data_IF_384431524950
#
_entry.id   IF_384431524950
#
_cell.length_a   1.000
_cell.length_b   1.000
_cell.length_c   1.000
_cell.angle_alpha   90.00
_cell.angle_beta   90.00
_cell.angle_gamma   90.00
#
_symmetry.space_group_name_H-M   'P 1'
#
loop_
_entity.id
_entity.type
_entity.pdbx_description
1 polymer ?
#
# COMPACT_ATOMS: atom_id res chain seq x y z
N UNK A 1 87.89 -29.63 14.08
CA UNK A 1 87.20 -30.93 14.38
C UNK A 1 85.95 -30.73 13.46
N UNK A 2 85.81 -32.17 12.46
CA UNK A 2 84.29 -32.25 11.77
C UNK A 2 83.78 -31.71 11.58
N UNK A 3 82.39 -31.80 10.59
CA UNK A 3 81.02 -31.72 10.04
C UNK A 3 80.65 -32.96 11.04
N UNK A 4 79.36 -32.88 11.10
CA UNK A 4 78.22 -32.93 10.88
C UNK A 4 76.71 -32.76 11.18
N UNK A 5 75.47 -32.95 10.43
CA UNK A 5 74.29 -33.28 9.96
C UNK A 5 73.64 -34.17 11.45
N UNK A 6 72.32 -33.87 11.21
CA UNK A 6 71.04 -34.23 12.48
C UNK A 6 70.03 -34.17 11.69
N UNK A 7 69.38 -34.90 10.98
CA UNK A 7 67.26 -34.63 10.56
C UNK A 7 66.62 -34.96 11.42
N UNK A 8 65.52 -34.27 11.42
CA UNK A 8 63.95 -34.53 11.70
C UNK A 8 63.00 -34.24 10.93
N UNK A 9 61.73 -34.58 10.47
CA UNK A 9 60.62 -34.11 9.82
C UNK A 9 59.57 -34.79 10.35
N UNK A 10 58.47 -34.49 9.82
CA UNK A 10 56.72 -34.60 10.14
C UNK A 10 56.44 -34.16 11.30
N UNK A 11 55.27 -33.51 11.20
CA UNK A 11 53.55 -33.16 10.31
C UNK A 11 53.00 -32.10 10.46
N UNK A 12 52.21 -31.69 9.72
CA UNK A 12 51.57 -30.72 10.27
C UNK A 12 49.97 -30.87 10.91
N UNK A 13 49.79 -29.75 11.67
CA UNK A 13 48.52 -29.23 12.05
C UNK A 13 47.62 -28.81 11.41
N UNK A 14 46.25 -28.99 11.52
CA UNK A 14 44.71 -28.63 10.39
C UNK A 14 43.94 -27.77 11.62
N UNK A 15 44.88 -26.60 11.18
CA UNK A 15 43.72 -24.99 11.74
C UNK A 15 43.02 -24.58 10.98
N UNK A 16 41.46 -24.19 11.47
CA UNK A 16 40.34 -23.67 10.99
C UNK A 16 40.63 -23.32 9.94
N UNK A 17 39.59 -22.59 9.06
CA UNK A 17 39.02 -21.53 8.39
C UNK A 17 39.04 -20.63 9.04
N UNK A 18 39.15 -19.02 8.47
CA UNK A 18 38.97 -18.06 9.27
C UNK A 18 37.66 -17.18 9.37
N UNK A 19 36.88 -17.00 10.51
CA UNK A 19 36.16 -15.84 10.88
C UNK A 19 35.47 -14.80 9.87
N UNK A 20 34.29 -14.89 9.06
CA UNK A 20 34.22 -13.69 8.21
C UNK A 20 33.72 -12.63 9.62
N UNK A 21 34.30 -11.24 8.83
CA UNK A 21 33.41 -10.16 9.83
C UNK A 21 32.54 -9.76 9.61
N UNK A 22 30.98 -9.89 10.47
CA UNK A 22 30.20 -9.73 10.39
C UNK A 22 29.31 -8.48 9.96
N UNK A 23 29.57 -7.66 8.57
CA UNK A 23 29.49 -6.18 8.66
C UNK A 23 28.19 -5.74 7.98
N UNK A 24 27.13 -5.30 8.71
CA UNK A 24 26.24 -4.94 8.38
C UNK A 24 24.88 -5.55 8.64
N UNK A 25 23.95 -5.37 9.71
CA UNK A 25 22.87 -5.91 9.68
C UNK A 25 22.35 -4.79 8.72
N UNK A 26 20.76 -5.32 7.84
CA UNK A 26 19.61 -3.99 7.38
C UNK A 26 19.43 -3.62 8.18
N UNK A 27 19.29 -2.14 7.69
CA UNK A 27 19.02 -0.98 8.79
C UNK A 27 18.14 -1.03 8.77
N UNK A 28 17.16 -1.03 10.04
CA UNK A 28 15.97 -1.70 10.09
C UNK A 28 14.77 -0.22 9.33
N UNK A 29 14.11 -0.74 8.47
CA UNK A 29 13.57 -0.38 7.52
C UNK A 29 12.00 -0.08 8.02
N UNK A 30 12.24 1.19 8.65
CA UNK A 30 10.53 1.86 9.33
C UNK A 30 9.53 1.73 8.13
N UNK A 31 8.34 1.69 9.11
CA UNK A 31 7.40 1.58 8.37
C UNK A 31 6.85 2.46 7.08
N UNK A 32 6.76 2.34 6.06
CA UNK A 32 6.53 2.95 5.01
C UNK A 32 5.43 2.91 4.37
N UNK A 33 4.97 4.94 5.10
CA UNK A 33 3.42 5.05 5.35
C UNK A 33 3.33 6.23 3.56
N UNK A 34 2.63 6.48 2.84
CA UNK A 34 2.10 7.03 1.75
C UNK A 34 0.56 7.89 2.22
N UNK A 35 1.00 9.21 2.04
CA UNK A 35 0.06 9.94 2.50
C UNK A 35 -0.02 11.26 1.98
N UNK A 36 -0.56 12.28 2.60
CA UNK A 36 -0.69 14.02 2.09
C UNK A 36 0.77 14.52 1.36
N UNK A 37 1.85 13.88 2.54
CA UNK A 37 3.28 14.41 1.44
C UNK A 37 3.67 13.67 0.89
N UNK A 38 3.55 12.95 0.06
CA UNK A 38 3.86 12.04 -1.26
C UNK A 38 2.71 11.95 -2.05
N UNK A 39 2.46 13.14 -2.84
CA UNK A 39 1.03 14.04 -3.98
C UNK A 39 2.19 14.34 -4.91
N UNK A 40 3.00 15.00 -4.55
CA UNK A 40 3.95 15.81 -5.71
C UNK A 40 4.64 15.18 -7.06
N UNK A 41 3.34 14.51 -8.01
CA UNK A 41 4.36 13.21 -8.83
C UNK A 41 5.27 13.69 -9.91
N UNK A 42 5.50 15.34 -9.58
CA UNK A 42 6.72 15.75 -10.63
C UNK A 42 8.19 15.67 -10.40
N UNK A 43 8.34 15.28 -8.57
CA UNK A 43 8.91 14.75 -7.82
C UNK A 43 9.51 13.74 -8.24
N UNK A 44 8.97 12.34 -8.68
CA UNK A 44 8.60 11.14 -9.15
C UNK A 44 9.86 11.01 -10.59
N UNK A 45 11.33 10.81 -10.45
CA UNK A 45 11.90 10.61 -11.76
C UNK A 45 11.77 9.71 -13.05
N UNK A 46 11.60 10.46 -14.45
CA UNK A 46 10.68 9.37 -15.27
C UNK A 46 11.76 8.01 -15.86
N UNK A 47 12.79 8.13 -14.96
CA UNK A 47 13.33 6.58 -15.16
C UNK A 47 12.58 5.60 -13.75
N UNK A 48 12.10 6.13 -13.05
CA UNK A 48 11.38 5.05 -12.18
C UNK A 48 9.64 5.16 -12.67
N UNK A 49 9.18 5.83 -13.38
CA UNK A 49 7.84 5.75 -14.05
C UNK A 49 8.12 4.70 -14.84
N UNK A 50 9.45 4.97 -15.80
CA UNK A 50 9.53 4.04 -16.97
C UNK A 50 9.58 2.33 -16.21
N UNK A 51 10.27 2.22 -15.46
CA UNK A 51 10.78 1.16 -14.61
C UNK A 51 9.08 0.36 -14.46
N UNK A 52 8.23 1.17 -13.98
CA UNK A 52 6.76 0.81 -13.36
C UNK A 52 6.03 0.20 -14.70
N UNK A 53 6.50 1.16 -15.73
CA UNK A 53 5.30 1.17 -17.17
C UNK A 53 6.02 -0.15 -17.85
N UNK A 54 7.30 -0.53 -17.85
CA UNK A 54 7.84 -1.45 -18.33
C UNK A 54 7.90 -3.06 -17.25
N UNK A 55 7.49 -2.57 -16.84
CA UNK A 55 7.32 -4.03 -15.40
C UNK A 55 6.14 -4.90 -15.82
N UNK A 56 6.77 -6.32 -15.71
CA UNK A 56 5.25 -7.25 -15.80
C UNK A 56 4.08 -7.28 -14.47
N UNK A 57 4.76 -6.65 -13.63
CA UNK A 57 4.22 -6.94 -11.81
C UNK A 57 2.63 -5.83 -12.01
N UNK A 58 2.05 -7.19 -11.86
CA UNK A 58 0.38 -6.61 -11.26
C UNK A 58 0.32 -6.15 -9.79
N UNK A 59 -0.65 -4.85 -9.63
CA UNK A 59 -0.95 -4.50 -8.11
C UNK A 59 -2.84 -5.38 -8.19
N UNK A 60 -3.24 -6.32 -7.38
CA UNK A 60 -4.26 -6.57 -7.31
C UNK A 60 -5.14 -5.74 -6.02
N UNK A 61 -6.20 -5.31 -6.66
CA UNK A 61 -6.95 -4.31 -5.55
C UNK A 61 -8.13 -4.71 -5.46
N UNK A 62 -8.70 -5.15 -3.93
CA UNK A 62 -9.97 -5.08 -4.42
C UNK A 62 -10.39 -3.44 -3.72
N UNK A 63 -12.08 -3.36 -3.72
CA UNK A 63 -12.39 -2.36 -3.07
C UNK A 63 -13.92 -1.73 -3.33
N UNK A 64 -14.31 -0.88 -2.52
CA UNK A 64 -15.85 -0.63 -2.53
C UNK A 64 -15.78 1.09 -3.30
N UNK A 65 -17.26 1.93 -3.48
CA UNK A 65 -17.00 3.14 -3.94
C UNK A 65 -16.01 3.58 -3.45
N UNK A 66 -15.69 3.85 -1.93
CA UNK A 66 -14.25 5.21 -1.55
C UNK A 66 -12.80 4.57 -2.60
N UNK A 67 -12.95 3.37 -2.58
CA UNK A 67 -11.50 2.65 -3.32
C UNK A 67 -11.46 3.48 -4.75
N UNK A 68 -12.70 3.31 -5.14
CA UNK A 68 -12.62 3.77 -6.95
C UNK A 68 -12.17 4.71 -6.86
N UNK A 69 -11.99 6.28 -6.13
CA UNK A 69 -11.35 7.37 -6.60
C UNK A 69 -9.76 7.12 -6.75
N UNK A 70 -9.21 6.33 -5.71
CA UNK A 70 -8.22 5.83 -7.26
C UNK A 70 -7.80 5.66 -8.45
N UNK A 71 -8.96 5.04 -9.25
CA UNK A 71 -8.85 4.40 -10.35
C UNK A 71 -9.33 5.55 -11.74
N UNK A 72 -10.40 6.20 -10.68
CA UNK A 72 -10.92 7.92 -11.58
C UNK A 72 -9.92 8.65 -11.41
N UNK A 73 -9.10 8.69 -10.54
CA UNK A 73 -7.91 9.88 -10.11
C UNK A 73 -7.10 9.57 -10.98
N UNK A 74 -6.42 8.10 -11.80
CA UNK A 74 -5.55 7.79 -12.22
C UNK A 74 -6.03 7.73 -13.53
N UNK A 75 -7.46 7.95 -14.04
CA UNK A 75 -7.84 8.00 -15.34
C UNK A 75 -7.41 9.78 -15.81
N UNK A 76 -8.13 10.30 -14.19
CA UNK A 76 -7.89 11.77 -14.41
C UNK A 76 -6.52 12.79 -14.96
N UNK A 77 -5.31 11.82 -14.06
CA UNK A 77 -4.27 12.10 -13.60
C UNK A 77 -3.47 12.06 -14.93
N UNK A 78 -3.82 10.62 -15.89
CA UNK A 78 -3.50 10.45 -17.09
C UNK A 78 -3.69 11.33 -18.02
N UNK A 79 -4.74 12.38 -18.63
CA UNK A 79 -5.12 12.82 -19.40
C UNK A 79 -4.17 14.28 -19.26
N UNK A 80 -3.44 14.88 -18.17
CA UNK A 80 -2.86 15.67 -17.94
C UNK A 80 -1.07 15.22 -17.95
N UNK A 81 -1.32 14.01 -17.27
CA UNK A 81 0.35 13.53 -17.42
C UNK A 81 0.21 11.93 -18.48
N UNK A 82 0.38 12.00 -19.33
CA UNK A 82 0.57 10.82 -20.39
C UNK A 82 0.93 9.50 -19.63
N UNK A 83 2.27 9.76 -18.78
CA UNK A 83 3.46 8.93 -18.71
C UNK A 83 3.02 8.22 -17.63
N UNK A 84 2.06 9.19 -16.50
CA UNK A 84 1.83 8.21 -14.95
C UNK A 84 0.20 7.03 -16.17
N UNK A 85 0.99 6.02 -16.88
CA UNK A 85 -0.42 5.51 -17.20
C UNK A 85 -0.55 4.38 -16.63
N UNK A 86 -1.85 4.23 -16.13
CA UNK A 86 -2.71 2.87 -15.04
C UNK A 86 -3.43 2.32 -16.06
N UNK A 87 -3.02 0.84 -16.27
CA UNK A 87 -4.09 0.05 -17.19
C UNK A 87 -4.62 -0.59 -16.17
N UNK A 88 -5.86 -0.68 -16.23
CA UNK A 88 -6.86 -1.41 -15.00
C UNK A 88 -7.98 -2.21 -16.32
N UNK A 89 -7.60 -3.63 -14.94
CA UNK A 89 -8.08 -4.96 -16.03
C UNK A 89 -9.47 -5.50 -14.83
N UNK A 90 -10.83 -5.70 -15.13
CA UNK A 90 -12.27 -5.96 -14.60
C UNK A 90 -11.59 -7.60 -14.45
N UNK A 91 -11.12 -7.72 -13.19
CA UNK A 91 -11.29 -9.29 -12.34
C UNK A 91 -10.10 -10.34 -13.40
N UNK A 92 -9.13 -9.23 -14.05
CA UNK A 92 -8.06 -9.67 -14.93
C UNK A 92 -6.95 -8.99 -14.80
N UNK A 93 -5.57 -9.42 -15.39
CA UNK A 93 -4.52 -8.62 -15.45
C UNK A 93 -4.54 -8.16 -16.84
N UNK A 94 -4.30 -6.26 -17.20
CA UNK A 94 -4.15 -5.76 -18.49
C UNK A 94 -3.11 -6.54 -18.97
N UNK A 95 -2.88 -6.37 -20.03
CA UNK A 95 -1.77 -6.63 -21.23
C UNK A 95 -0.57 -5.87 -20.43
N UNK A 96 0.36 -6.57 -20.80
CA UNK A 96 1.69 -5.52 -20.47
C UNK A 96 2.48 -4.66 -21.48
N UNK A 97 3.13 -3.88 -20.84
CA UNK A 97 3.58 -3.09 -21.85
C UNK A 97 3.18 -1.70 -21.80
N UNK A 98 4.00 -0.96 -21.27
CA UNK A 98 3.60 1.10 -21.42
C UNK A 98 3.27 1.04 -20.38
N UNK A 99 2.17 0.72 -19.20
CA UNK A 99 1.29 0.92 -18.31
C UNK A 99 1.92 0.24 -17.01
N UNK A 100 1.33 0.98 -16.25
CA UNK A 100 1.03 0.05 -14.26
C UNK A 100 0.23 -0.46 -14.82
N UNK A 101 0.10 -2.08 -13.89
CA UNK A 101 -0.75 -2.83 -14.57
C UNK A 101 -1.79 -3.34 -13.17
N UNK A 102 -3.41 -2.95 -13.16
CA UNK A 102 -4.00 -3.58 -11.91
C UNK A 102 -5.17 -3.94 -12.27
N UNK A 103 -5.01 -5.37 -11.31
CA UNK A 103 -6.44 -6.09 -11.56
C UNK A 103 -7.26 -5.68 -10.51
N UNK A 104 -8.14 -5.14 -11.09
CA UNK A 104 -9.62 -4.65 -10.14
C UNK A 104 -10.06 -5.61 -9.89
N UNK A 105 -10.24 -5.99 -8.63
CA UNK A 105 -11.43 -6.66 -7.87
C UNK A 105 -10.93 -8.05 -7.31
N UNK A 106 -11.33 -9.30 -7.64
CA UNK A 106 -11.47 -10.79 -6.99
C UNK A 106 -11.48 -11.66 -8.19
N UNK A 107 -11.63 -12.85 -8.18
CA UNK A 107 -11.76 -13.78 -9.15
C UNK A 107 -13.16 -13.73 -10.43
N UNK A 108 -14.09 -13.09 -10.12
CA UNK A 108 -15.05 -12.58 -10.38
C UNK A 108 -16.03 -11.38 -10.59
N UNK A 109 -15.35 -10.94 -9.55
CA UNK A 109 -16.11 -9.63 -9.34
C UNK A 109 -14.85 -8.49 -8.75
N UNK A 110 -15.36 -7.03 -8.92
CA UNK A 110 -14.69 -5.93 -8.32
C UNK A 110 -14.99 -4.77 -6.73
N UNK A 111 -16.75 -5.39 -6.95
CA UNK A 111 -17.15 -4.74 -5.51
C UNK A 111 -16.90 -5.83 -4.43
N UNK A 112 -15.78 -5.32 -3.98
CA UNK A 112 -15.00 -6.34 -3.40
C UNK A 112 -15.06 -6.27 -1.53
N UNK A 113 -16.13 -6.72 -1.23
CA UNK A 113 -16.54 -6.36 0.50
C UNK A 113 -15.35 -7.41 1.38
N UNK A 114 -15.45 -6.85 2.84
CA UNK A 114 -14.77 -7.32 3.70
C UNK A 114 -14.41 -9.02 3.82
N UNK A 115 -15.53 -9.40 3.97
CA UNK A 115 -15.85 -11.16 3.82
C UNK A 115 -14.92 -11.85 2.30
N UNK A 116 -15.17 -11.44 1.39
CA UNK A 116 -14.59 -11.53 -0.30
C UNK A 116 -12.96 -11.25 0.19
N UNK A 117 -12.41 -10.95 1.30
CA UNK A 117 -10.62 -10.47 1.09
C UNK A 117 -10.01 -11.09 2.57
N UNK A 118 -10.92 -10.42 3.79
CA UNK A 118 -10.30 -10.17 4.79
C UNK A 118 -11.00 -11.36 5.95
N UNK A 119 -11.95 -10.95 6.38
CA UNK A 119 -13.53 -11.05 7.36
C UNK A 119 -13.40 -12.74 7.82
N UNK A 120 -13.52 -13.30 6.00
CA UNK A 120 -14.20 -14.82 6.24
C UNK A 120 -12.88 -15.39 5.67
N UNK A 121 -12.49 -16.90 5.67
CA UNK A 121 -11.47 -17.84 5.46
C UNK A 121 -12.41 -18.59 4.21
N UNK A 122 -13.30 -17.95 3.49
CA UNK A 122 -13.84 -18.31 1.94
C UNK A 122 -13.25 -17.39 1.15
N UNK A 123 -12.95 -15.96 1.83
CA UNK A 123 -12.37 -14.76 0.98
C UNK A 123 -11.18 -14.43 0.98
N UNK A 124 -10.04 -15.39 2.05
CA UNK A 124 -9.04 -15.54 2.11
C UNK A 124 -8.29 -16.60 1.63
N UNK A 125 -9.14 -17.55 1.18
CA UNK A 125 -8.62 -18.63 0.44
C UNK A 125 -8.75 -18.32 -1.32
N UNK A 126 -9.91 -17.76 -1.42
CA UNK A 126 -10.36 -16.64 -2.51
C UNK A 126 -9.27 -16.15 -3.06
N UNK A 127 -8.38 -15.23 -2.38
CA UNK A 127 -7.27 -14.78 -2.35
C UNK A 127 -6.14 -15.38 -2.78
N UNK A 128 -5.90 -16.08 -1.52
CA UNK A 128 -5.05 -17.74 -1.61
C UNK A 128 -5.03 -18.40 -3.17
N UNK A 129 -5.69 -18.28 -3.61
CA UNK A 129 -6.48 -18.97 -5.06
C UNK A 129 -5.99 -18.27 -6.46
N UNK A 130 -6.39 -16.96 -6.28
CA UNK A 130 -5.75 -15.85 -6.93
C UNK A 130 -4.50 -15.70 -6.94
N UNK A 131 -3.40 -15.57 -5.97
CA UNK A 131 -2.16 -15.04 -5.51
C UNK A 131 -1.97 -16.42 -6.53
N UNK A 132 -2.03 -17.65 -5.87
CA UNK A 132 -1.13 -18.90 -6.30
C UNK A 132 -1.52 -19.12 -7.93
N UNK A 133 -2.51 -18.89 -8.49
CA UNK A 133 -2.45 -18.83 -10.08
C UNK A 133 -2.39 -17.74 -11.35
N UNK A 134 -1.82 -16.31 -9.89
CA UNK A 134 -1.26 -15.51 -11.00
C UNK A 134 -0.03 -15.05 -9.99
N UNK A 135 1.30 -15.30 -10.26
CA UNK A 135 2.59 -14.85 -9.88
C UNK A 135 2.87 -13.76 -10.53
N UNK A 136 2.90 -13.02 -11.41
CA UNK A 136 2.85 -11.74 -11.89
C UNK A 136 2.30 -10.88 -10.94
N UNK A 137 1.29 -11.44 -9.47
CA UNK A 137 0.51 -10.35 -8.66
C UNK A 137 1.59 -10.27 -7.79
N UNK A 138 2.11 -8.86 -7.37
CA UNK A 138 3.45 -8.35 -6.64
C UNK A 138 2.96 -7.43 -5.72
N UNK A 139 2.16 -6.71 -5.94
CA UNK A 139 0.91 -6.35 -4.68
C UNK A 139 0.06 -6.39 -4.75
N UNK A 140 -0.91 -6.77 -3.64
CA UNK A 140 -1.85 -6.83 -2.66
C UNK A 140 -2.75 -5.58 -1.93
N UNK A 141 -3.73 -5.32 -2.27
CA UNK A 141 -4.44 -4.22 -1.26
C UNK A 141 -5.91 -4.70 -1.40
N UNK A 142 -6.40 -3.79 -0.12
CA UNK A 142 -8.08 -3.72 -0.07
C UNK A 142 -8.19 -2.39 0.34
N UNK A 143 -9.00 -2.06 0.13
CA UNK A 143 -9.88 -0.47 0.48
C UNK A 143 -11.32 -0.52 1.36
N UNK A 144 -11.21 0.09 2.24
CA UNK A 144 -12.33 0.43 3.27
C UNK A 144 -13.39 1.34 2.17
N UNK A 145 -14.65 1.21 2.68
CA UNK A 145 -15.60 2.75 2.44
C UNK A 145 -16.00 2.58 4.06
N UNK A 146 -17.30 3.28 3.88
CA UNK A 146 -17.95 3.68 5.16
C UNK A 146 -17.64 3.03 5.91
N UNK A 147 -17.33 1.40 5.77
CA UNK A 147 -17.72 0.10 6.83
C UNK A 147 -16.99 0.31 8.06
N UNK A 148 -15.77 0.92 7.84
CA UNK A 148 -14.73 0.95 9.25
C UNK A 148 -15.42 1.76 10.43
N UNK A 149 -16.41 2.67 10.22
CA UNK A 149 -17.05 3.48 11.17
C UNK A 149 -17.65 2.23 12.01
N UNK A 150 -18.08 1.18 11.67
CA UNK A 150 -18.49 0.12 11.86
C UNK A 150 -18.38 -0.84 12.77
N UNK A 151 -16.57 -1.03 12.50
CA UNK A 151 -15.72 -2.41 13.01
C UNK A 151 -15.92 -2.12 14.34
N UNK A 152 -15.68 -2.77 15.05
CA UNK A 152 -14.76 -2.58 16.08
C UNK A 152 -13.14 -3.33 16.44
N UNK A 153 -12.92 -2.66 17.47
CA UNK A 153 -11.21 -2.65 17.46
C UNK A 153 -10.76 -4.46 17.02
N UNK A 154 -11.93 -5.26 17.72
CA UNK A 154 -11.63 -6.79 16.99
C UNK A 154 -11.39 -7.31 15.64
N UNK A 155 -11.90 -6.34 15.20
CA UNK A 155 -12.42 -6.72 13.78
C UNK A 155 -11.23 -6.02 12.96
N UNK A 156 -10.70 -4.88 13.45
CA UNK A 156 -9.28 -4.29 12.85
C UNK A 156 -8.18 -5.49 13.13
N UNK A 157 -8.08 -5.88 14.17
CA UNK A 157 -7.41 -6.96 14.91
C UNK A 157 -7.27 -7.79 14.35
N UNK A 158 -8.86 -8.37 13.69
CA UNK A 158 -8.70 -9.64 12.67
C UNK A 158 -8.17 -9.28 11.11
N UNK A 159 -8.45 -8.26 10.47
CA UNK A 159 -8.07 -7.13 9.57
C UNK A 159 -6.19 -7.47 9.55
N UNK A 160 -5.91 -6.85 10.42
CA UNK A 160 -4.03 -6.64 10.66
C UNK A 160 -3.33 -8.21 10.39
N UNK A 161 -4.19 -9.22 11.85
CA UNK A 161 -3.61 -10.35 11.44
C UNK A 161 -3.62 -11.22 10.07
N UNK A 162 -4.81 -11.16 9.45
CA UNK A 162 -5.17 -11.41 8.47
C UNK A 162 -3.84 -11.36 7.20
N UNK A 163 -3.69 -9.80 7.15
CA UNK A 163 -3.01 -9.70 6.35
C UNK A 163 -1.42 -9.94 6.60
N UNK A 164 -0.97 -10.11 7.80
CA UNK A 164 0.18 -10.55 8.59
C UNK A 164 0.89 -12.27 7.89
N UNK A 165 -0.99 -12.52 8.47
CA UNK A 165 -0.45 -14.24 7.79
C UNK A 165 -0.33 -14.52 6.49
N UNK A 166 -0.80 -13.72 5.41
CA UNK A 166 -0.60 -13.70 3.98
C UNK A 166 0.56 -13.31 3.93
N UNK A 167 1.30 -12.02 4.06
CA UNK A 167 2.80 -11.68 4.04
C UNK A 167 3.31 -12.80 4.15
N UNK A 168 3.01 -13.86 5.01
CA UNK A 168 3.89 -14.83 5.65
C UNK A 168 3.48 -15.90 4.48
N UNK A 169 2.83 -16.07 4.09
CA UNK A 169 2.12 -17.62 3.12
C UNK A 169 2.86 -16.85 1.80
N UNK A 170 2.74 -15.62 1.33
CA UNK A 170 3.07 -15.09 0.26
C UNK A 170 4.28 -13.85 0.26
N UNK A 171 5.72 -14.41 0.18
CA UNK A 171 6.69 -13.41 0.82
C UNK A 171 7.14 -12.92 0.05
N UNK A 172 6.58 -13.79 -1.50
CA UNK A 172 6.78 -13.02 -2.95
C UNK A 172 5.62 -11.46 -3.17
N UNK A 173 4.43 -11.54 -2.56
CA UNK A 173 3.60 -10.36 -2.43
C UNK A 173 3.92 -9.13 -1.58
N UNK A 174 3.51 -8.32 -1.98
CA UNK A 174 3.61 -6.89 -0.84
C UNK A 174 1.95 -6.71 -0.63
N UNK A 175 2.10 -6.77 0.74
CA UNK A 175 0.28 -6.50 1.49
C UNK A 175 0.82 -5.09 1.75
N UNK A 176 -0.34 -4.05 1.10
CA UNK A 176 -0.42 -2.79 1.07
C UNK A 176 -1.96 -2.38 2.21
N UNK A 177 -1.12 -2.14 3.68
CA UNK A 177 -2.45 -1.85 4.48
C UNK A 177 -3.21 -0.63 4.02
N UNK A 178 -4.07 -0.56 4.58
CA UNK A 178 -4.78 0.91 4.17
C UNK A 178 -6.00 1.63 5.51
N UNK A 179 -5.48 3.12 5.68
CA UNK A 179 -7.03 3.24 6.74
C UNK A 179 -8.46 3.81 5.67
N UNK A 180 -9.38 3.79 6.46
CA UNK A 180 -10.64 4.26 5.75
C UNK A 180 -10.81 5.25 5.47
N UNK A 181 -11.97 5.98 4.71
CA UNK A 181 -12.16 7.42 4.58
C UNK A 181 -12.20 8.47 5.22
N UNK A 182 -12.49 9.61 5.24
CA UNK A 182 -12.25 10.83 5.90
C UNK A 182 -13.76 11.40 6.20
N UNK A 183 -15.10 10.63 5.51
CA UNK A 183 -15.72 11.66 5.02
C UNK A 183 -16.92 11.73 5.67
N UNK A 184 -17.12 11.15 7.07
CA UNK A 184 -18.49 11.10 8.18
C UNK A 184 -18.33 11.39 9.23
N UNK A 185 -18.94 12.59 10.32
CA UNK A 185 -19.19 12.06 11.09
C UNK A 185 -19.99 11.32 12.29
N UNK A 186 -20.47 10.46 11.17
CA UNK A 186 -21.10 9.02 12.12
C UNK A 186 -20.58 8.01 12.63
N UNK A 187 -20.07 7.81 13.72
CA UNK A 187 -19.28 6.93 14.28
C UNK A 187 -17.99 7.61 13.96
N UNK A 188 -17.55 8.97 14.07
CA UNK A 188 -16.70 9.36 13.23
C UNK A 188 -15.17 9.35 14.39
N UNK A 189 -15.89 9.20 15.74
CA UNK A 189 -14.49 8.70 16.75
C UNK A 189 -14.34 7.08 16.71
N UNK A 190 -15.17 6.46 16.68
CA UNK A 190 -14.80 4.77 16.62
C UNK A 190 -14.07 5.04 15.55
N UNK A 191 -14.41 5.06 14.56
CA UNK A 191 -13.34 5.73 13.35
C UNK A 191 -12.10 5.93 12.80
N UNK A 192 -12.11 7.14 14.10
CA UNK A 192 -10.39 7.71 13.97
C UNK A 192 -9.60 6.96 14.92
N UNK A 193 -10.58 6.25 16.04
CA UNK A 193 -9.87 5.09 16.64
C UNK A 193 -9.28 3.85 15.97
N UNK A 194 -10.15 3.52 15.01
CA UNK A 194 -10.01 2.72 14.03
C UNK A 194 -8.49 2.58 13.46
N UNK A 195 -8.48 3.66 12.57
CA UNK A 195 -8.25 4.28 11.40
C UNK A 195 -6.25 4.07 12.52
N UNK A 196 -6.34 4.78 13.77
CA UNK A 196 -5.47 4.95 14.60
C UNK A 196 -4.65 3.35 14.83
N UNK A 197 -5.33 2.63 15.03
CA UNK A 197 -4.89 1.11 15.34
C UNK A 197 -4.11 0.79 14.20
N UNK A 198 -4.68 1.00 12.62
CA UNK A 198 -3.91 0.50 12.01
C UNK A 198 -2.66 1.16 11.74
N UNK A 199 -2.75 2.43 11.83
CA UNK A 199 -1.64 3.45 11.84
C UNK A 199 -0.56 2.56 12.45
N UNK A 200 -0.90 2.90 14.08
CA UNK A 200 0.15 2.18 15.51
C UNK A 200 0.61 0.69 14.98
N UNK A 201 -0.19 -0.37 14.62
CA UNK A 201 0.51 -1.61 13.71
C UNK A 201 1.14 -1.47 12.96
N UNK A 202 1.27 -0.60 11.55
CA UNK A 202 2.15 -0.41 10.29
C UNK A 202 3.42 0.00 10.93
N UNK A 203 3.35 0.99 11.89
CA UNK A 203 4.54 1.70 12.51
C UNK A 203 5.20 0.73 13.36
N UNK A 204 4.10 -0.06 14.35
CA UNK A 204 5.55 -0.87 14.98
C UNK A 204 5.61 -2.30 14.70
N UNK A 205 4.91 -2.42 13.07
CA UNK A 205 5.61 -3.88 12.48
C UNK A 205 6.12 -3.67 11.29
N UNK A 206 6.53 -2.43 10.66
CA UNK A 206 7.59 -2.23 9.25
C UNK A 206 6.49 -2.35 8.24
N UNK A 207 5.14 -2.06 8.07
CA UNK A 207 4.32 -1.89 7.51
C UNK A 207 4.06 -1.43 5.91
N UNK A 208 3.72 -1.76 5.02
CA UNK A 208 3.51 -0.56 4.25
C UNK A 208 1.70 -0.23 3.99
N UNK A 209 1.54 0.85 4.28
CA UNK A 209 0.07 1.85 4.61
C UNK A 209 0.07 2.78 4.01
N UNK A 210 -1.00 2.82 3.26
CA UNK A 210 -1.93 4.12 1.93
C UNK A 210 -2.76 4.99 2.96
N UNK A 211 -2.60 5.69 3.44
CA UNK A 211 -3.19 6.45 4.59
C UNK A 211 -4.22 7.18 3.94
N UNK A 212 -4.76 6.54 3.33
CA UNK A 212 -6.56 7.50 2.96
C UNK A 212 -7.05 7.99 3.62
N UNK A 213 -7.72 8.73 5.02
CA UNK A 213 -7.69 9.07 5.49
C UNK A 213 -7.10 10.36 6.11
N UNK A 214 -5.74 10.49 5.62
CA UNK A 214 -5.12 11.25 5.96
C UNK A 214 -4.91 11.97 4.43
N UNK A 215 -5.17 11.23 3.35
CA UNK A 215 -5.12 11.85 2.23
C UNK A 215 -6.35 12.60 2.05
N UNK A 216 -7.82 12.70 2.64
CA UNK A 216 -8.93 13.06 2.89
C UNK A 216 -9.10 14.45 3.37
N UNK A 217 -8.43 14.30 4.45
CA UNK A 217 -8.38 15.72 5.35
C UNK A 217 -7.24 16.94 5.15
N UNK A 218 -6.10 16.76 4.11
CA UNK A 218 -5.27 17.29 3.83
C UNK A 218 -5.53 18.18 3.01
N UNK A 219 -5.36 19.36 2.87
CA UNK A 219 -5.15 20.25 1.30
C UNK A 219 -4.42 21.68 1.97
N UNK A 220 -3.73 21.84 0.51
CA UNK A 220 -2.42 23.16 1.10
C UNK A 220 -2.06 23.36 2.36
N UNK A 221 -1.27 22.12 2.89
CA UNK A 221 -0.80 22.40 4.13
C UNK A 221 -2.19 22.65 5.58
N UNK A 222 -3.27 22.72 4.80
CA UNK A 222 -4.04 22.54 6.12
C UNK A 222 -4.84 21.16 6.38
N UNK A 223 -4.67 20.62 7.82
CA UNK A 223 -5.80 19.86 7.72
C UNK A 223 -7.08 20.17 8.50
N UNK A 224 -8.15 19.79 7.89
CA UNK A 224 -9.52 19.78 8.31
C UNK A 224 -10.15 18.76 9.38
N UNK A 225 -10.91 19.30 10.48
CA UNK A 225 -11.03 18.63 11.59
C UNK A 225 -12.78 18.75 12.18
N UNK A 226 -13.27 17.95 12.66
CA UNK A 226 -14.55 17.97 13.04
C UNK A 226 -14.76 17.73 14.41
N UNK A 227 -16.04 17.95 15.21
CA UNK A 227 -16.39 17.38 16.60
C UNK A 227 -17.43 16.59 16.57
N UNK A 228 -17.10 15.37 16.99
CA UNK A 228 -17.84 14.31 17.21
C UNK A 228 -18.01 14.04 18.62
N UNK A 229 -19.01 13.45 19.10
CA UNK A 229 -18.58 13.09 20.76
C UNK A 229 -18.06 13.68 21.65
N UNK A 230 -17.62 14.68 21.24
CA UNK A 230 -17.28 15.81 22.12
C UNK A 230 -15.29 15.54 22.15
N UNK A 231 -15.08 14.79 21.24
CA UNK A 231 -13.30 15.28 20.52
C UNK A 231 -13.18 15.28 19.45
N UNK A 232 -11.93 16.15 18.89
CA UNK A 232 -11.62 16.08 17.14
C UNK A 232 -11.35 15.33 16.90
N UNK A 233 -12.34 15.03 15.92
CA UNK A 233 -11.95 13.94 14.65
C UNK A 233 -11.48 14.47 13.38
N UNK A 234 -10.05 13.73 12.63
CA UNK A 234 -10.25 13.73 11.33
C UNK A 234 -11.74 14.10 10.19
N UNK A 235 -11.73 15.20 9.43
CA UNK A 235 -13.05 15.05 8.60
C UNK A 235 -12.10 15.47 7.06
N UNK A 236 -13.10 15.16 6.19
CA UNK A 236 -12.53 15.33 4.63
C UNK A 236 -12.98 16.47 4.38
N UNK A 237 -11.66 17.49 4.15
CA UNK A 237 -11.26 18.58 3.40
C UNK A 237 -12.67 19.55 2.73
N UNK A 238 -13.09 20.46 2.75
CA UNK A 238 -14.13 21.02 2.08
C UNK A 238 -14.11 21.10 0.68
N UNK A 239 -12.61 21.35 0.19
CA UNK A 239 -12.11 21.23 -0.91
C UNK A 239 -12.46 19.68 -1.55
N UNK A 240 -12.70 18.29 -1.25
CA UNK A 240 -13.05 17.40 -1.53
C UNK A 240 -14.29 16.86 -1.20
N UNK A 241 -15.02 17.39 -0.39
CA UNK A 241 -16.39 16.69 0.02
C UNK A 241 -17.33 17.09 -0.85
N UNK A 242 -17.95 16.32 -1.35
CA UNK A 242 -19.58 16.62 -2.35
C UNK A 242 -20.35 17.38 -1.85
N UNK A 243 -20.16 17.25 0.01
CA UNK A 243 -21.16 17.83 0.96
C UNK A 243 -21.02 19.34 1.24
N UNK A 244 -19.87 19.88 0.44
CA UNK A 244 -19.48 21.05 0.31
C UNK A 244 -20.66 21.69 -0.65
N UNK A 245 -21.47 22.84 -0.88
CA UNK A 245 -21.81 23.66 -1.98
C UNK A 245 -20.50 24.48 -2.86
N UNK A 246 -21.50 23.60 -4.17
CA UNK A 246 -20.81 23.65 -5.69
C UNK A 246 -19.36 22.86 -6.01
N UNK A 247 -19.38 21.90 -5.04
CA UNK A 247 -18.23 20.60 -5.23
C UNK A 247 -19.75 19.46 -6.17
N UNK A 248 -19.17 18.73 -6.79
CA UNK A 248 -20.10 17.77 -7.57
C UNK A 248 -19.21 16.31 -7.45
N UNK A 249 -19.55 15.26 -7.38
CA UNK A 249 -19.30 14.09 -7.20
C UNK A 249 -18.51 13.51 -9.09
N UNK A 250 -17.73 12.80 -8.25
CA UNK A 250 -16.79 12.35 -9.91
C UNK A 250 -16.65 10.65 -9.91
N UNK A 251 -16.97 10.64 -10.68
CA UNK A 251 -17.23 8.98 -10.92
C UNK A 251 -17.90 8.10 -9.99
N UNK A 252 -18.70 8.53 -9.31
CA UNK A 252 -19.56 7.94 -8.11
C UNK A 252 -18.23 7.53 -7.18
N UNK A 253 -17.76 8.11 -6.95
CA UNK A 253 -16.73 7.83 -5.72
C UNK A 253 -16.80 8.62 -4.39
N UNK A 254 -17.96 9.68 -4.23
CA UNK A 254 -18.22 9.80 -3.12
C UNK A 254 -17.13 11.52 -2.67
N UNK A 255 -16.60 11.77 -3.52
CA UNK A 255 -15.47 12.99 -3.79
C UNK A 255 -15.45 13.65 -5.11
N UNK A 256 -14.82 14.52 -4.43
CA UNK A 256 -14.68 15.48 -6.37
C UNK A 256 -12.87 14.71 -6.84
N UNK A 257 -13.16 15.15 -7.81
CA UNK A 257 -11.77 14.91 -9.00
C UNK A 257 -10.91 15.20 -8.46
N UNK A 258 -10.63 16.59 -7.58
CA UNK A 258 -9.15 16.61 -7.04
C UNK A 258 -8.76 15.70 -5.49
N UNK A 259 -9.87 15.25 -4.99
CA UNK A 259 -9.69 14.22 -4.02
C UNK A 259 -9.16 13.08 -4.50
N UNK A 260 -10.01 12.60 -5.57
CA UNK A 260 -9.56 10.86 -6.71
C UNK A 260 -7.91 11.48 -6.76
N UNK A 261 -7.71 12.63 -7.70
CA UNK A 261 -6.17 12.83 -8.43
C UNK A 261 -5.08 12.73 -7.07
N UNK A 262 -5.43 13.61 -5.68
CA UNK A 262 -4.89 13.56 -4.81
C UNK A 262 -4.21 11.97 -4.49
N UNK A 263 -5.38 11.14 -3.84
CA UNK A 263 -4.96 9.80 -4.04
C UNK A 263 -3.95 8.93 -5.03
N UNK A 264 -4.58 9.08 -6.23
CA UNK A 264 -3.73 8.52 -7.41
C UNK A 264 -2.12 9.01 -7.75
N UNK A 265 -1.79 10.02 -7.03
CA UNK A 265 -0.56 10.95 -6.65
C UNK A 265 -0.08 10.40 -6.02
N UNK A 266 -0.56 10.02 -4.59
CA UNK A 266 -0.07 9.06 -3.65
C UNK A 266 0.27 7.66 -3.94
N UNK A 267 -0.73 6.86 -4.74
CA UNK A 267 -0.41 5.93 -5.46
C UNK A 267 0.77 5.81 -5.98
N UNK A 268 1.09 6.68 -7.36
CA UNK A 268 2.00 6.52 -7.91
C UNK A 268 3.61 6.85 -7.07
N UNK A 269 3.48 7.47 -5.98
CA UNK A 269 4.21 7.75 -5.06
C UNK A 269 4.68 6.28 -4.70
N UNK A 270 3.76 5.87 -3.44
CA UNK A 270 3.81 4.19 -3.28
C UNK A 270 4.59 3.66 -4.54
N UNK A 271 3.87 2.97 -5.61
CA UNK A 271 4.33 2.16 -6.37
C UNK A 271 5.71 2.85 -6.94
N UNK A 272 6.27 3.83 -6.77
CA UNK A 272 7.44 4.27 -7.47
C UNK A 272 8.60 4.05 -5.90
N UNK A 273 8.05 4.07 -4.69
CA UNK A 273 9.05 3.57 -3.92
C UNK A 273 8.93 2.02 -3.16
N UNK A 274 8.11 1.60 -4.15
CA UNK A 274 7.71 0.14 -3.48
C UNK A 274 8.74 -0.51 -4.21
N UNK A 275 8.90 -0.42 -5.95
CA UNK A 275 9.34 -0.40 -7.16
C UNK A 275 11.00 0.09 -6.86
N UNK A 276 11.59 0.35 -5.71
CA UNK A 276 13.00 0.65 -5.47
C UNK A 276 13.34 2.20 -6.06
N UNK A 277 12.77 2.99 -6.46
CA UNK A 277 12.75 4.32 -6.63
C UNK A 277 13.52 5.16 -5.47
N UNK A 278 14.63 5.53 -6.00
CA UNK A 278 15.19 6.65 -4.60
C UNK A 278 13.88 7.89 -4.95
N UNK A 279 13.18 8.32 -4.21
CA UNK A 279 12.30 9.50 -3.64
C UNK A 279 12.75 10.37 -2.89
N UNK A 280 13.02 11.79 -3.25
CA UNK A 280 13.53 12.85 -2.53
C UNK A 280 12.31 13.06 -1.15
#
# INVERSE_FOLDING_TARGET
MANAAGTAATTPDSGKPGAATPGGAPQAAGARIFDHRHTDVDRIPAKCIQALTSSSNVIQYGHRSHGAQILAGAKSLKESKPALNLAVGYASAPAAGGALRMWDGMLKDNAIKAEHYWATEAGVDNLRTLLKSRPEIRYSMWAWSYEISQQSEQQIQQYLNTLSALEREFPKVTFIYMTGPGDDTYNGRNRTERNQQIRAYCQANNKVLFDFEDLDVWHDGKRNTATAEGAEIPMQHPRYSVKTPGNTDYQWTHATQESSEVKARAFWWMMAKLNGCELP
#
